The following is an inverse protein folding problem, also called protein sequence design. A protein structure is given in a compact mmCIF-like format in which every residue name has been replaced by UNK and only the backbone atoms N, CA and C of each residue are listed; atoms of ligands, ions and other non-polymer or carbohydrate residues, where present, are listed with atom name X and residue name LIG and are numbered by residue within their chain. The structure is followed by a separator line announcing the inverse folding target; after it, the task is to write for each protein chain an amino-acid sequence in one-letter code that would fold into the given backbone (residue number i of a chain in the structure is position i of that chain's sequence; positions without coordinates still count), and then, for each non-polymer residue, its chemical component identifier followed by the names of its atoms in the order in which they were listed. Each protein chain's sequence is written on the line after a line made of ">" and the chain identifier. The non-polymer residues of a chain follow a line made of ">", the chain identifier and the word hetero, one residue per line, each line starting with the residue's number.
data_IF_224006950641
#
_entry.id   IF_224006950641
#
_cell.length_a   1.000
_cell.length_b   1.000
_cell.length_c   1.000
_cell.angle_alpha   90.00
_cell.angle_beta   90.00
_cell.angle_gamma   90.00
#
_symmetry.space_group_name_H-M   'P 1'
#
loop_
_entity.id
_entity.type
_entity.pdbx_description
1 polymer ?
#
# COMPACT_ATOMS: atom_id res chain seq x y z
N UNK A 1 16.71 6.06 7.46
CA UNK A 1 17.67 5.87 6.50
C UNK A 1 18.77 6.58 6.43
N UNK A 2 20.08 6.15 5.79
CA UNK A 2 21.27 7.06 6.31
C UNK A 2 21.24 8.40 5.04
N UNK A 3 22.52 8.72 4.82
CA UNK A 3 22.73 10.11 4.24
C UNK A 3 22.30 9.73 2.51
N UNK A 4 23.10 8.76 1.85
CA UNK A 4 23.16 8.51 0.09
C UNK A 4 21.65 8.07 -0.12
N UNK A 5 20.84 7.24 0.74
CA UNK A 5 19.80 7.60 0.19
C UNK A 5 18.95 8.31 0.55
N UNK A 6 19.06 9.61 1.72
CA UNK A 6 18.10 10.71 1.85
C UNK A 6 18.79 11.57 0.94
N UNK A 7 19.74 11.44 0.00
CA UNK A 7 19.90 12.44 -1.00
C UNK A 7 19.72 12.14 -2.71
N UNK A 8 19.10 10.71 -2.90
CA UNK A 8 19.22 10.24 -3.83
C UNK A 8 17.69 10.29 -3.46
N UNK A 9 16.34 10.39 -2.69
CA UNK A 9 15.07 10.53 -2.74
C UNK A 9 14.74 11.72 -2.72
N UNK A 10 15.83 12.77 -1.83
CA UNK A 10 15.28 14.29 -1.66
C UNK A 10 14.09 14.82 -2.39
N UNK A 11 14.41 14.66 -3.58
CA UNK A 11 13.52 15.38 -4.59
C UNK A 11 11.88 14.95 -4.53
N UNK A 12 11.70 14.14 -3.83
CA UNK A 12 10.69 12.89 -3.67
C UNK A 12 10.24 13.25 -1.92
N UNK A 13 11.00 13.08 -1.08
CA UNK A 13 10.16 12.89 0.05
C UNK A 13 11.11 13.98 0.86
N UNK A 14 10.18 14.09 2.07
CA UNK A 14 10.49 14.95 3.61
C UNK A 14 11.38 14.23 4.06
N UNK A 15 12.30 14.17 4.59
CA UNK A 15 13.49 13.81 5.93
C UNK A 15 13.67 14.63 6.63
N UNK A 16 14.00 14.07 7.77
CA UNK A 16 14.43 14.77 9.18
C UNK A 16 15.55 14.01 9.69
N UNK A 17 16.36 14.53 9.89
CA UNK A 17 17.38 13.96 10.94
C UNK A 17 17.02 13.45 12.07
N UNK A 18 17.21 12.60 12.76
CA UNK A 18 16.82 12.04 14.23
C UNK A 18 17.62 11.48 14.78
N UNK A 19 18.57 11.21 14.61
CA UNK A 19 20.07 10.29 15.24
C UNK A 19 21.48 10.52 14.38
N UNK A 20 22.69 9.88 15.31
CA UNK A 20 23.84 9.42 14.81
C UNK A 20 23.87 8.23 15.49
N UNK A 21 23.94 7.15 14.55
CA UNK A 21 24.20 6.00 15.24
C UNK A 21 25.18 5.06 14.73
N UNK A 22 25.77 4.44 15.82
CA UNK A 22 26.74 3.46 15.08
C UNK A 22 26.49 2.34 15.25
N UNK A 23 26.43 1.77 13.91
CA UNK A 23 25.84 -0.24 13.60
C UNK A 23 26.74 -0.85 14.13
N UNK A 24 26.12 -2.32 14.15
CA UNK A 24 27.40 -3.12 14.63
C UNK A 24 28.61 -3.55 13.58
N UNK A 25 29.89 -3.32 13.78
CA UNK A 25 30.69 -3.51 12.35
C UNK A 25 31.05 -2.11 11.88
N UNK A 26 30.65 -1.07 12.26
CA UNK A 26 31.12 0.09 11.91
C UNK A 26 32.00 1.00 12.88
N UNK A 27 32.99 1.64 11.69
CA UNK A 27 33.91 2.25 12.83
C UNK A 27 34.29 3.42 13.27
N UNK A 28 32.62 3.86 13.03
CA UNK A 28 32.30 5.78 13.04
C UNK A 28 30.84 5.59 13.20
N UNK A 29 30.19 6.15 13.86
CA UNK A 29 28.76 6.83 13.83
C UNK A 29 27.96 7.57 12.47
N UNK A 30 26.74 6.92 11.91
CA UNK A 30 26.37 7.82 10.74
C UNK A 30 25.08 8.22 11.18
N UNK A 31 25.00 9.50 10.70
CA UNK A 31 23.60 9.81 10.19
C UNK A 31 22.19 9.59 10.39
N UNK A 32 21.20 9.28 10.77
CA UNK A 32 20.30 8.77 10.41
C UNK A 32 18.59 9.84 10.05
N UNK A 33 18.02 9.81 9.47
CA UNK A 33 16.94 10.33 8.56
C UNK A 33 15.66 9.99 8.61
N UNK A 34 14.78 10.28 9.52
CA UNK A 34 13.39 9.77 9.48
C UNK A 34 12.63 10.72 8.37
N UNK A 35 11.87 9.41 7.66
CA UNK A 35 11.38 10.03 6.92
C UNK A 35 9.79 10.21 7.14
N UNK A 36 9.64 11.87 5.98
CA UNK A 36 8.01 12.55 6.69
C UNK A 36 7.23 11.91 5.21
N UNK A 37 6.42 12.64 4.65
CA UNK A 37 5.78 12.65 3.86
C UNK A 37 6.54 13.02 2.84
N UNK A 38 5.60 12.73 1.13
CA UNK A 38 6.17 13.42 -0.17
C UNK A 38 5.89 14.79 -0.33
N UNK A 39 6.47 15.33 -0.90
CA UNK A 39 6.64 16.58 -0.87
C UNK A 39 5.79 17.03 -2.17
N UNK A 40 5.22 16.18 -3.19
CA UNK A 40 4.35 16.75 -3.85
C UNK A 40 2.93 16.37 -3.29
N UNK A 41 1.78 17.22 -3.96
CA UNK A 41 0.55 16.69 -3.64
C UNK A 41 0.02 15.93 -4.13
N UNK A 42 0.22 15.73 -5.42
CA UNK A 42 -0.12 14.65 -6.17
C UNK A 42 -0.12 13.11 -5.61
N UNK A 43 1.99 13.03 -4.99
CA UNK A 43 2.09 11.58 -4.33
C UNK A 43 1.26 11.65 -2.65
N UNK A 44 1.08 12.31 -2.54
CA UNK A 44 0.18 12.46 -1.31
C UNK A 44 -1.01 12.11 -1.22
N UNK A 45 -2.40 12.51 -2.40
CA UNK A 45 -3.27 11.79 -2.95
C UNK A 45 -3.11 10.89 -3.65
N UNK A 46 -2.25 10.03 -3.84
CA UNK A 46 -1.57 8.74 -4.58
C UNK A 46 -1.96 7.29 -3.45
N UNK A 47 -1.87 8.38 -2.21
CA UNK A 47 -2.51 7.59 -0.82
C UNK A 47 -4.13 8.00 -0.24
N UNK A 48 -4.70 8.12 -1.56
CA UNK A 48 -5.96 7.52 -1.47
C UNK A 48 -6.10 6.09 -0.72
N UNK A 49 -6.76 5.89 0.16
CA UNK A 49 -7.32 4.88 1.06
C UNK A 49 -7.69 3.76 -0.25
N UNK A 50 -6.35 3.21 -0.72
CA UNK A 50 -7.17 2.10 -1.60
C UNK A 50 -7.53 1.03 -1.49
N UNK A 51 -7.46 0.61 0.27
CA UNK A 51 -7.44 -0.62 1.48
C UNK A 51 -9.20 0.13 2.25
N UNK A 52 -10.20 -0.72 1.99
CA UNK A 52 -11.42 -0.74 2.51
C UNK A 52 -11.25 -1.83 3.39
N UNK A 53 -11.50 -1.84 5.00
CA UNK A 53 -11.69 -2.70 5.70
C UNK A 53 -13.12 -2.83 6.33
N UNK A 54 -13.89 -4.35 6.04
CA UNK A 54 -15.21 -4.12 6.34
C UNK A 54 -15.43 -5.00 7.82
N UNK A 55 -16.91 -5.21 8.37
CA UNK A 55 -17.00 -6.02 8.97
C UNK A 55 -16.63 -7.47 8.69
N UNK A 56 -16.61 -7.75 7.60
CA UNK A 56 -16.47 -9.63 6.82
C UNK A 56 -15.15 -9.57 5.79
N UNK A 57 -14.93 -8.50 5.08
CA UNK A 57 -13.94 -8.53 4.35
C UNK A 57 -13.29 -7.13 3.77
N UNK A 58 -11.55 -7.43 3.80
CA UNK A 58 -10.21 -6.38 3.47
C UNK A 58 -10.45 -6.24 1.35
N UNK A 59 -10.47 -4.84 1.31
CA UNK A 59 -10.43 -4.89 -0.52
C UNK A 59 -9.12 -3.67 -0.60
N UNK A 60 -8.30 -4.27 -1.20
CA UNK A 60 -7.45 -3.05 -1.53
C UNK A 60 -7.27 -3.41 -3.24
N UNK A 61 -7.00 -1.67 -3.51
CA UNK A 61 -6.50 -1.73 -4.94
C UNK A 61 -5.18 -1.16 -4.88
N UNK A 62 -4.39 -2.40 -5.55
CA UNK A 62 -2.94 -2.87 -5.99
C UNK A 62 -2.93 -1.20 -6.70
N UNK A 63 -3.63 -0.92 -8.11
CA UNK A 63 -3.51 0.32 -8.78
C UNK A 63 -4.80 0.84 -9.23
N UNK A 64 -4.59 2.32 -8.40
CA UNK A 64 -5.76 3.20 -8.98
C UNK A 64 -5.57 3.84 -10.22
N UNK A 65 -4.54 3.73 -11.12
CA UNK A 65 -4.68 4.18 -12.61
C UNK A 65 -6.12 4.38 -13.53
N UNK A 66 -6.62 3.24 -13.10
CA UNK A 66 -7.98 2.90 -13.68
C UNK A 66 -9.25 2.35 -12.77
N UNK A 67 -9.53 3.18 -11.49
CA UNK A 67 -10.10 2.47 -10.57
C UNK A 67 -11.93 1.86 -11.08
N UNK A 68 -12.70 2.36 -12.53
CA UNK A 68 -13.59 2.09 -12.79
C UNK A 68 -13.32 0.58 -12.94
N UNK A 69 -12.15 0.36 -13.69
CA UNK A 69 -11.93 -0.94 -14.46
C UNK A 69 -11.71 -2.04 -12.90
N UNK A 70 -11.16 -1.66 -11.99
CA UNK A 70 -11.02 -1.85 -10.89
C UNK A 70 -12.54 -2.92 -10.12
N UNK A 71 -13.41 -1.83 -9.82
CA UNK A 71 -14.40 -2.05 -9.70
C UNK A 71 -15.49 -3.08 -10.66
N UNK A 72 -15.33 -3.23 -11.91
CA UNK A 72 -15.68 -4.23 -12.04
C UNK A 72 -15.47 -5.50 -12.72
N UNK A 73 -14.22 -5.23 -12.23
CA UNK A 73 -13.50 -6.64 -11.52
C UNK A 73 -13.69 -7.18 -10.42
N UNK A 74 -14.07 -6.35 -9.25
CA UNK A 74 -14.89 -6.68 -8.51
C UNK A 74 -16.25 -7.55 -8.66
N UNK A 75 -16.72 -6.84 -9.23
CA UNK A 75 -18.43 -7.23 -9.63
C UNK A 75 -18.56 -8.64 -10.29
N UNK A 76 -17.57 -8.88 -10.90
CA UNK A 76 -17.42 -10.02 -11.62
C UNK A 76 -16.91 -11.09 -10.47
N UNK A 77 -15.92 -10.75 -9.70
CA UNK A 77 -15.38 -11.28 -8.50
C UNK A 77 -16.58 -11.91 -7.91
N UNK A 78 -17.74 -11.03 -7.24
CA UNK A 78 -18.59 -11.11 -6.51
C UNK A 78 -19.84 -12.38 -7.59
N UNK A 79 -20.26 -11.89 -8.62
CA UNK A 79 -20.78 -12.70 -9.59
C UNK A 79 -20.41 -14.44 -9.70
N UNK A 80 -19.64 -14.59 -9.91
CA UNK A 80 -18.60 -15.91 -10.16
C UNK A 80 -18.81 -16.51 -8.63
N UNK A 81 -18.77 -16.01 -7.01
CA UNK A 81 -18.92 -16.51 -5.93
C UNK A 81 -20.33 -17.13 -5.57
N UNK A 82 -21.26 -16.00 -6.04
CA UNK A 82 -22.50 -15.97 -5.91
C UNK A 82 -23.38 -17.20 -6.86
N UNK A 83 -22.90 -17.59 -7.28
CA UNK A 83 -22.70 -18.71 -8.63
C UNK A 83 -22.36 -19.99 -8.44
N UNK A 84 -21.01 -19.81 -7.44
CA UNK A 84 -20.30 -21.00 -7.23
C UNK A 84 -21.16 -21.56 -6.04
N UNK A 85 -22.20 -20.73 -4.96
CA UNK A 85 -22.25 -20.96 -4.26
C UNK A 85 -23.73 -21.84 -4.12
N UNK A 86 -24.79 -21.16 -5.14
CA UNK A 86 -25.91 -21.27 -5.84
C UNK A 86 -25.97 -22.98 -6.34
N UNK A 87 -24.90 -23.28 -7.19
CA UNK A 87 -24.25 -24.59 -7.65
C UNK A 87 -24.04 -25.38 -6.34
N UNK A 88 -23.28 -25.08 -4.77
CA UNK A 88 -23.07 -25.99 -4.07
C UNK A 88 -24.40 -26.31 -3.42
N UNK A 89 -25.70 -25.10 -3.38
CA UNK A 89 -26.37 -25.27 -2.88
C UNK A 89 -27.65 -26.12 -3.52
N UNK A 90 -27.69 -26.28 -4.92
CA UNK A 90 -28.07 -26.98 -5.90
C UNK A 90 -28.03 -28.52 -5.34
N UNK A 91 -26.79 -28.90 -5.57
CA UNK A 91 -26.25 -30.22 -5.28
C UNK A 91 -26.33 -30.83 -3.79
N UNK A 92 -26.68 -30.19 -2.65
CA UNK A 92 -27.36 -30.16 -1.36
C UNK A 92 -28.70 -30.49 -1.27
N UNK A 93 -29.26 -30.53 -2.62
CA UNK A 93 -31.19 -30.40 -2.28
C UNK A 93 -31.28 -32.27 -2.56
N UNK A 94 -31.49 -33.15 -1.74
CA UNK A 94 -31.93 -34.11 -2.14
C UNK A 94 -33.10 -35.02 -3.16
#
# INVERSE_FOLDING_TARGET
>A
IDEYTKDLINSHVNSKYIDDITPKGFARPIPVYRLKDFKSAEHRESRKNLTHVGERVEVSFIDSSNIHAAIEELKRIQEKFESDYIEIKVKKKP
#
